data_IF_229915212629
#
_entry.id   IF_229915212629
#
_cell.length_a   1.000
_cell.length_b   1.000
_cell.length_c   1.000
_cell.angle_alpha   90.00
_cell.angle_beta   90.00
_cell.angle_gamma   90.00
#
_symmetry.space_group_name_H-M   'P 1'
#
loop_
_entity.id
_entity.type
_entity.pdbx_description
1 polymer ?
#
# COMPACT_ATOMS: atom_id res chain seq x y z
N UNK A 1 10.25 4.09 4.59
CA UNK A 1 8.74 4.03 3.79
C UNK A 1 7.70 3.17 5.33
N UNK A 2 6.12 3.63 4.86
CA UNK A 2 5.78 3.71 5.59
C UNK A 2 5.02 2.05 6.26
N UNK A 3 5.16 2.34 7.73
CA UNK A 3 4.95 0.95 7.80
C UNK A 3 3.53 0.21 8.15
N UNK A 4 2.77 -1.16 8.76
CA UNK A 4 1.49 -1.53 8.23
C UNK A 4 0.68 -0.39 8.96
N UNK A 5 0.76 -0.10 10.02
CA UNK A 5 -0.38 0.64 11.10
C UNK A 5 -0.55 2.07 10.78
N UNK A 6 0.68 2.72 10.09
CA UNK A 6 0.63 4.21 9.46
C UNK A 6 -0.10 4.20 8.78
N UNK A 7 -0.29 3.48 7.04
CA UNK A 7 -1.36 2.84 6.59
C UNK A 7 -2.87 2.79 6.89
N UNK A 8 -2.66 2.31 7.78
CA UNK A 8 -4.06 1.61 8.71
C UNK A 8 -4.79 3.36 9.14
N UNK A 9 -3.93 3.88 9.74
CA UNK A 9 -4.27 4.87 10.38
C UNK A 9 -4.65 6.07 9.32
N UNK A 10 -3.94 5.97 8.09
CA UNK A 10 -4.21 6.74 7.03
C UNK A 10 -5.70 6.59 6.44
N UNK A 11 -5.48 4.84 5.58
CA UNK A 11 -6.74 4.75 5.17
C UNK A 11 -8.01 4.24 6.21
N UNK A 12 -8.32 4.35 7.57
CA UNK A 12 -9.16 4.19 8.71
C UNK A 12 -9.16 6.28 8.97
N UNK A 13 -8.62 6.86 8.91
CA UNK A 13 -8.93 8.63 8.78
C UNK A 13 -9.72 8.83 7.44
N UNK A 14 -9.19 8.06 6.45
CA UNK A 14 -10.48 8.17 4.81
C UNK A 14 -11.87 7.90 4.95
N UNK A 15 -11.90 6.41 5.50
CA UNK A 15 -13.02 6.43 5.14
C UNK A 15 -14.37 6.53 6.65
N UNK A 16 -13.46 7.35 7.76
CA UNK A 16 -14.42 8.17 8.64
C UNK A 16 -15.03 8.94 8.70
N UNK A 17 -16.10 9.88 8.94
CA UNK A 17 -16.91 11.11 9.01
C UNK A 17 -15.96 12.61 8.64
N UNK A 18 -14.38 12.42 9.13
CA UNK A 18 -13.91 13.27 8.87
C UNK A 18 -12.58 13.40 7.61
N UNK A 19 -13.16 12.32 7.19
CA UNK A 19 -12.36 11.93 5.48
C UNK A 19 -13.37 11.84 4.93
N UNK A 20 -13.54 11.04 4.26
CA UNK A 20 -14.49 10.59 3.13
C UNK A 20 -16.09 9.99 3.52
N UNK A 21 -15.98 9.77 4.66
CA UNK A 21 -17.68 9.56 5.35
C UNK A 21 -17.71 8.23 4.40
N UNK A 22 -17.10 6.95 4.68
CA UNK A 22 -17.64 5.62 4.42
C UNK A 22 -17.27 5.69 2.57
N UNK A 23 -16.91 7.05 1.94
CA UNK A 23 -16.73 6.28 0.75
C UNK A 23 -15.52 6.44 0.58
N UNK A 24 -15.24 5.28 -0.46
CA UNK A 24 -13.70 4.88 -0.55
C UNK A 24 -12.75 6.10 -1.31
N UNK A 25 -11.58 5.97 -1.57
CA UNK A 25 -10.92 6.85 -2.57
C UNK A 25 -10.59 6.57 -3.93
N UNK A 26 -10.92 7.14 -4.79
CA UNK A 26 -11.03 6.89 -6.18
C UNK A 26 -9.77 6.45 -6.70
N UNK A 27 -9.87 5.61 -7.47
CA UNK A 27 -8.42 5.08 -7.63
C UNK A 27 -7.46 6.16 -9.02
N UNK A 28 -6.72 6.72 -8.69
CA UNK A 28 -5.60 6.71 -9.73
C UNK A 28 -4.81 5.90 -11.01
N UNK A 29 -5.87 5.81 -12.10
CA UNK A 29 -5.66 4.76 -13.03
C UNK A 29 -4.93 5.87 -14.39
N UNK A 30 -4.50 6.86 -13.79
CA UNK A 30 -3.92 7.39 -15.22
C UNK A 30 -2.36 7.21 -15.55
N UNK A 31 -2.20 6.88 -16.74
CA UNK A 31 -1.04 6.67 -16.89
C UNK A 31 -0.79 7.78 -18.30
N UNK A 32 0.65 8.51 -17.78
CA UNK A 32 1.15 9.17 -18.93
C UNK A 32 1.85 8.97 -19.62
N UNK A 33 2.40 9.28 -20.77
CA UNK A 33 3.04 9.08 -21.82
C UNK A 33 3.93 10.99 -22.07
N UNK A 34 5.02 10.67 -21.61
CA UNK A 34 5.85 11.72 -21.93
C UNK A 34 6.53 12.19 -23.34
N UNK A 35 6.65 11.16 -23.73
CA UNK A 35 6.93 10.87 -25.82
C UNK A 35 7.06 9.76 -25.41
N UNK A 36 6.49 9.33 -27.20
CA UNK A 36 6.17 8.63 -28.02
C UNK A 36 6.97 7.06 -27.67
N UNK A 37 8.00 6.82 -27.07
CA UNK A 37 8.67 5.87 -26.45
C UNK A 37 9.10 5.86 -24.87
N UNK A 38 9.10 6.96 -24.14
CA UNK A 38 9.13 7.28 -22.69
C UNK A 38 7.74 7.08 -21.78
N UNK A 39 7.33 6.24 -20.77
CA UNK A 39 6.00 5.82 -20.28
C UNK A 39 6.58 7.03 -18.58
N UNK A 40 6.45 7.59 -18.18
CA UNK A 40 6.39 7.69 -16.53
C UNK A 40 6.13 9.39 -16.11
N UNK A 41 4.61 9.58 -16.23
CA UNK A 41 4.55 10.10 -14.44
C UNK A 41 3.26 9.85 -14.14
N UNK A 42 3.22 9.43 -13.31
CA UNK A 42 2.06 9.37 -12.17
C UNK A 42 2.28 10.88 -11.49
N UNK A 43 1.84 11.72 -11.74
CA UNK A 43 2.56 13.07 -10.69
C UNK A 43 0.97 12.64 -9.46
N UNK A 44 2.27 12.85 -8.39
CA UNK A 44 1.29 13.06 -7.41
C UNK A 44 0.06 13.84 -6.81
N UNK A 45 -1.06 13.63 -6.80
CA UNK A 45 -2.21 14.63 -6.64
C UNK A 45 -3.29 14.35 -7.27
N UNK A 46 -3.46 13.49 -8.48
CA UNK A 46 -4.66 12.99 -9.68
C UNK A 46 -3.87 14.19 -10.67
N UNK A 47 -3.86 13.14 -11.64
CA UNK A 47 -3.55 14.30 -13.23
C UNK A 47 -5.14 14.62 -13.76
N UNK A 48 -4.68 15.76 -14.17
CA UNK A 48 -6.49 16.52 -14.82
C UNK A 48 -6.07 15.13 -16.18
N UNK A 49 -7.31 15.59 -17.04
CA UNK A 49 -7.68 14.67 -18.29
C UNK A 49 -6.52 14.30 -19.16
N UNK A 50 -5.36 15.94 -18.61
CA UNK A 50 -4.22 15.05 -19.65
C UNK A 50 -2.83 14.24 -19.22
N UNK A 51 -3.17 13.70 -17.93
CA UNK A 51 -1.79 12.92 -17.28
C UNK A 51 -1.07 13.56 -16.78
N UNK A 52 -0.84 15.47 -16.76
CA UNK A 52 -0.33 15.98 -16.17
C UNK A 52 -1.13 16.93 -14.96
N UNK A 53 -0.67 17.24 -13.33
CA UNK A 53 -0.57 18.16 -12.88
C UNK A 53 -1.02 19.78 -13.67
N UNK A 54 -1.58 20.09 -14.71
CA UNK A 54 -1.10 20.84 -15.69
C UNK A 54 -1.67 22.41 -15.13
N UNK A 55 -1.84 22.27 -13.74
CA UNK A 55 -1.78 23.61 -12.86
C UNK A 55 -1.94 22.48 -11.51
N UNK A 56 -1.11 23.34 -10.97
CA UNK A 56 -1.67 23.40 -8.95
C UNK A 56 -3.22 23.28 -8.78
N UNK A 57 -3.74 23.67 -9.47
CA UNK A 57 -5.55 24.27 -9.63
C UNK A 57 -6.06 22.42 -9.72
N UNK A 58 -6.09 21.73 -10.66
CA UNK A 58 -6.02 20.36 -11.07
C UNK A 58 -6.21 19.12 -10.18
N UNK A 59 -5.34 18.89 -9.09
CA UNK A 59 -5.51 18.32 -8.06
C UNK A 59 -6.65 18.78 -6.97
N UNK A 60 -6.29 19.76 -6.79
CA UNK A 60 -7.40 20.68 -6.07
C UNK A 60 -8.49 20.79 -6.12
N UNK A 61 -9.73 20.62 -7.33
CA UNK A 61 -10.65 20.80 -7.55
C UNK A 61 -11.00 19.89 -8.64
N UNK A 62 -10.53 19.09 -9.18
CA UNK A 62 -11.07 18.06 -10.40
C UNK A 62 -10.48 16.57 -9.96
N UNK A 63 -9.63 16.13 -8.86
CA UNK A 63 -9.08 14.94 -8.36
C UNK A 63 -9.28 14.88 -6.54
N UNK A 64 -10.43 15.50 -5.80
CA UNK A 64 -10.71 16.11 -4.92
C UNK A 64 -11.08 13.91 -4.44
N UNK A 65 -11.95 13.37 -5.40
CA UNK A 65 -12.20 12.09 -4.85
C UNK A 65 -11.02 11.28 -4.98
N UNK A 66 -9.79 11.19 -5.49
CA UNK A 66 -8.76 10.70 -5.49
C UNK A 66 -8.03 11.03 -3.59
N UNK A 67 -8.47 12.27 -2.99
CA UNK A 67 -7.73 12.57 -1.50
C UNK A 67 -8.23 11.82 -0.54
N UNK A 68 -7.53 11.28 0.14
CA UNK A 68 -8.41 11.07 1.50
C UNK A 68 -9.26 11.59 2.30
N UNK A 69 -9.61 13.02 2.34
CA UNK A 69 -10.50 13.83 2.87
C UNK A 69 -11.62 14.12 1.63
N UNK A 70 -11.67 13.70 0.50
CA UNK A 70 -12.73 14.82 -0.09
C UNK A 70 -12.20 16.06 -0.79
N UNK A 71 -11.10 16.33 -0.17
CA UNK A 71 -10.68 18.18 -0.47
C UNK A 71 -8.88 18.13 -0.44
N UNK A 72 -8.81 18.72 -0.53
CA UNK A 72 -7.23 19.26 -1.00
C UNK A 72 -5.95 19.30 -0.07
N UNK A 73 -6.66 19.09 0.76
CA UNK A 73 -5.30 18.32 2.24
C UNK A 73 -5.37 17.04 2.86
N UNK A 74 -5.69 16.25 1.96
CA UNK A 74 -5.65 14.92 2.01
C UNK A 74 -4.46 14.37 1.64
N UNK A 75 -4.15 12.82 1.53
CA UNK A 75 -3.15 11.75 0.85
C UNK A 75 -3.44 11.44 -0.40
N UNK A 76 -3.20 11.80 -0.99
CA UNK A 76 -3.28 10.73 -2.31
C UNK A 76 -2.39 9.76 -2.97
N UNK A 77 -3.43 9.13 -3.89
CA UNK A 77 -2.58 7.99 -4.62
C UNK A 77 -2.42 6.83 -3.69
N UNK A 78 -3.28 6.68 -2.66
CA UNK A 78 -3.76 5.65 -1.71
C UNK A 78 -4.51 4.28 -2.30
N UNK A 79 -5.07 5.17 -3.58
CA UNK A 79 -6.02 3.80 -4.50
C UNK A 79 -5.40 4.23 -5.56
N UNK A 80 -4.60 3.21 -6.14
CA UNK A 80 -3.77 3.43 -8.33
C UNK A 80 -2.28 4.26 -7.68
N UNK A 81 -2.19 4.66 -8.72
CA UNK A 81 -0.90 5.13 -9.18
C UNK A 81 0.09 4.19 -9.26
N UNK A 82 0.95 4.01 -7.97
CA UNK A 82 2.20 3.02 -7.90
C UNK A 82 1.85 1.94 -7.44
N UNK A 83 2.35 0.60 -7.13
CA UNK A 83 2.53 -0.33 -5.70
C UNK A 83 3.59 -0.12 -4.77
N UNK A 84 2.70 0.62 -3.67
CA UNK A 84 3.85 0.94 -2.85
C UNK A 84 4.60 0.67 -1.86
N UNK A 85 5.81 0.36 -1.75
CA UNK A 85 6.49 -0.43 -0.99
C UNK A 85 5.87 -0.42 0.57
N UNK A 86 5.38 -0.32 1.85
CA UNK A 86 5.62 -0.68 2.99
C UNK A 86 6.80 -1.42 3.42
N UNK A 87 7.17 -0.67 4.68
CA UNK A 87 7.79 -1.21 5.85
C UNK A 87 7.27 -2.54 6.46
N UNK A 88 6.68 -3.69 5.86
CA UNK A 88 6.27 -4.93 6.64
C UNK A 88 6.83 -5.81 5.78
N UNK A 89 7.18 -7.08 6.96
CA UNK A 89 7.50 -8.42 6.24
C UNK A 89 7.24 -9.55 7.05
N UNK A 90 7.60 -10.70 6.65
CA UNK A 90 7.50 -11.81 7.46
C UNK A 90 9.28 -12.40 7.58
N UNK A 91 9.93 -13.06 8.58
CA UNK A 91 10.83 -13.40 9.24
C UNK A 91 10.96 -14.73 8.33
N UNK A 92 10.74 -15.02 7.31
CA UNK A 92 10.79 -16.84 6.82
C UNK A 92 12.17 -17.77 6.66
N UNK A 93 13.20 -16.58 6.61
CA UNK A 93 14.57 -17.12 6.25
C UNK A 93 14.63 -17.38 4.72
N UNK A 94 13.80 -16.97 3.54
CA UNK A 94 13.68 -16.72 2.20
C UNK A 94 15.02 -15.55 2.21
N UNK A 95 15.49 -16.35 0.93
CA UNK A 95 16.52 -15.47 0.70
C UNK A 95 16.60 -13.64 0.27
N UNK A 96 14.95 -13.72 -0.27
CA UNK A 96 14.71 -12.34 -1.02
C UNK A 96 14.20 -11.26 0.17
N UNK A 97 14.09 -11.66 1.33
CA UNK A 97 13.86 -10.87 2.54
C UNK A 97 15.35 -10.55 2.98
N UNK A 98 16.99 -11.28 2.82
CA UNK A 98 18.04 -10.63 3.26
C UNK A 98 18.39 -9.88 1.71
N UNK A 99 18.23 -10.18 0.69
CA UNK A 99 18.75 -9.48 -0.83
C UNK A 99 18.34 -8.36 -0.47
N UNK A 100 16.62 -8.08 -0.87
CA UNK A 100 15.89 -6.84 -0.75
C UNK A 100 15.69 -5.84 0.74
N UNK A 101 16.00 -6.62 1.67
CA UNK A 101 15.10 -6.20 3.39
C UNK A 101 16.21 -5.79 4.19
N UNK A 102 17.28 -5.92 3.51
CA UNK A 102 18.46 -5.59 4.48
C UNK A 102 18.56 -4.69 5.71
N UNK A 103 18.18 -3.54 5.31
CA UNK A 103 18.37 -2.03 6.13
C UNK A 103 17.04 -2.28 7.17
N UNK A 104 15.89 -3.18 6.59
CA UNK A 104 15.02 -3.50 7.83
C UNK A 104 15.30 -4.73 8.57
N UNK A 105 16.26 -5.53 8.14
CA UNK A 105 16.89 -7.24 9.06
C UNK A 105 17.63 -5.78 10.15
N UNK A 106 18.89 -5.08 9.51
CA UNK A 106 19.70 -5.01 10.65
C UNK A 106 19.59 -3.47 11.10
N UNK A 107 18.16 -3.22 11.29
CA UNK A 107 17.28 -1.94 12.25
C UNK A 107 17.37 -3.15 13.59
N UNK A 108 17.94 -3.47 14.20
CA UNK A 108 17.09 -4.10 15.65
C UNK A 108 16.92 -5.67 15.27
N UNK A 109 16.31 -6.23 15.90
CA UNK A 109 16.22 -7.77 15.67
C UNK A 109 15.31 -7.90 14.77
N UNK A 110 15.59 -8.68 13.78
CA UNK A 110 14.31 -9.06 12.45
C UNK A 110 13.38 -9.75 12.77
N UNK A 111 13.12 -10.44 14.09
CA UNK A 111 11.91 -10.95 14.68
C UNK A 111 10.86 -10.29 15.45
N UNK A 112 11.20 -8.73 15.30
CA UNK A 112 10.27 -8.08 15.93
C UNK A 112 9.90 -6.88 15.68
N UNK A 113 8.74 -6.05 15.34
CA UNK A 113 8.55 -4.76 15.28
C UNK A 113 9.12 -3.68 15.93
N UNK A 114 9.00 -2.80 14.88
CA UNK A 114 9.61 -1.24 15.76
C UNK A 114 8.84 -0.19 15.54
N UNK A 115 9.62 1.22 15.99
CA UNK A 115 8.92 2.14 15.05
C UNK A 115 9.14 2.51 13.68
N UNK A 116 9.72 1.50 12.63
CA UNK A 116 10.16 1.47 11.60
C UNK A 116 9.09 0.63 10.96
N UNK A 117 9.30 -0.13 11.16
CA UNK A 117 8.91 -1.61 10.85
C UNK A 117 7.76 -2.50 11.41
N UNK A 118 7.19 -3.42 10.79
CA UNK A 118 6.00 -4.35 11.11
C UNK A 118 6.84 -5.32 11.04
N UNK A 119 6.73 -6.28 11.82
CA UNK A 119 7.06 -7.71 11.79
C UNK A 119 5.66 -8.66 11.92
N UNK A 120 5.37 -9.66 10.96
CA UNK A 120 4.21 -10.44 11.41
C UNK A 120 4.81 -11.86 11.62
N UNK A 121 4.49 -12.30 12.17
CA UNK A 121 5.01 -13.97 12.95
C UNK A 121 4.54 -15.15 11.63
N UNK A 122 5.54 -15.99 11.69
CA UNK A 122 5.87 -16.78 10.67
C UNK A 122 5.78 -18.30 11.21
N UNK A 123 5.38 -18.89 10.60
CA UNK A 123 5.25 -20.78 11.01
C UNK A 123 5.52 -21.33 9.73
N UNK A 124 6.43 -22.24 9.77
CA UNK A 124 7.16 -22.87 8.29
C UNK A 124 5.98 -24.24 8.25
N UNK A 125 5.04 -24.85 9.57
CA UNK A 125 4.07 -26.18 9.15
C UNK A 125 3.52 -26.05 7.89
N UNK A 126 2.75 -24.53 7.43
CA UNK A 126 2.25 -24.49 5.93
C UNK A 126 2.20 -23.67 5.56
N UNK A 127 2.99 -22.79 4.68
CA UNK A 127 3.36 -21.58 4.21
C UNK A 127 2.62 -21.14 3.03
N UNK A 128 1.09 -20.73 2.80
CA UNK A 128 0.49 -20.10 2.41
C UNK A 128 0.01 -19.02 2.76
N UNK A 129 -0.59 -17.89 2.18
CA UNK A 129 -1.15 -16.74 2.46
C UNK A 129 -2.17 -17.04 3.47
N UNK A 130 -3.12 -17.95 3.30
CA UNK A 130 -4.56 -18.15 3.90
C UNK A 130 -3.61 -18.34 5.47
N UNK A 131 -3.04 -19.48 5.74
CA UNK A 131 -2.11 -20.03 6.64
C UNK A 131 -1.27 -18.71 7.46
N UNK A 132 -0.77 -17.88 6.75
CA UNK A 132 -0.07 -16.37 7.45
C UNK A 132 -1.06 -15.49 7.93
N UNK A 133 -1.84 -15.51 7.24
CA UNK A 133 -2.98 -14.57 7.64
C UNK A 133 -3.58 -14.84 8.83
N UNK A 134 -4.26 -16.00 8.39
CA UNK A 134 -5.31 -16.76 10.08
C UNK A 134 -3.92 -16.57 11.23
N UNK A 135 -2.93 -16.89 11.01
CA UNK A 135 -1.97 -16.66 11.99
C UNK A 135 -1.33 -15.56 12.73
N UNK A 136 -1.82 -14.24 12.04
CA UNK A 136 -1.78 -13.03 12.22
C UNK A 136 -2.91 -11.98 12.78
N UNK A 137 -4.55 -12.68 11.99
CA UNK A 137 -4.98 -12.13 12.18
C UNK A 137 -6.00 -11.46 13.94
N UNK A 138 -5.35 -11.72 14.75
CA UNK A 138 -5.69 -11.12 16.16
C UNK A 138 -5.16 -10.04 16.35
N UNK A 139 -4.37 -9.46 15.55
CA UNK A 139 -3.36 -8.34 15.49
C UNK A 139 -4.52 -7.39 15.35
N UNK A 140 -4.69 -6.86 16.65
CA UNK A 140 -5.79 -5.45 17.01
C UNK A 140 -5.26 -4.28 16.58
N UNK A 141 -5.89 -2.95 15.53
CA UNK A 141 -5.48 -1.73 15.17
C UNK A 141 -4.87 -1.65 13.66
N UNK A 142 -4.56 -3.52 13.15
CA UNK A 142 -3.81 -3.32 12.01
C UNK A 142 -4.90 -3.51 10.90
N UNK A 143 -4.86 -2.68 9.96
CA UNK A 143 -6.15 -2.77 8.79
C UNK A 143 -5.82 -3.96 7.88
N UNK A 144 -5.10 -4.68 7.55
CA UNK A 144 -4.83 -5.69 7.09
C UNK A 144 -5.80 -6.71 7.54
N UNK A 145 -5.75 -7.39 8.58
CA UNK A 145 -6.61 -7.74 9.32
C UNK A 145 -7.98 -7.56 9.94
N UNK A 146 -8.35 -6.59 9.89
CA UNK A 146 -9.57 -5.96 10.24
C UNK A 146 -10.23 -5.81 9.03
N UNK A 147 -10.16 -5.42 7.67
CA UNK A 147 -10.56 -4.80 6.63
C UNK A 147 -10.77 -6.02 5.69
N UNK A 148 -10.11 -7.07 5.70
CA UNK A 148 -9.68 -7.81 4.95
C UNK A 148 -9.76 -9.84 5.47
N UNK A 149 -9.64 -10.37 4.25
CA UNK A 149 -9.38 -12.24 5.34
C UNK A 149 -8.15 -12.55 4.01
N UNK A 150 -7.35 -11.59 3.38
CA UNK A 150 -5.66 -11.87 2.96
C UNK A 150 -6.18 -12.55 1.72
N UNK A 151 -7.20 -12.84 1.20
CA UNK A 151 -7.63 -13.88 -0.19
C UNK A 151 -8.18 -12.99 -1.44
N UNK A 152 -7.74 -12.66 -2.11
CA UNK A 152 -8.34 -11.94 -3.28
C UNK A 152 -9.06 -11.00 -2.94
N UNK A 153 -10.41 -10.31 -4.16
CA UNK A 153 -11.06 -9.11 -3.79
C UNK A 153 -12.28 -9.34 -2.58
N UNK A 154 -11.36 -9.37 -2.02
CA UNK A 154 -12.64 -9.75 -0.51
C UNK A 154 -12.20 -8.65 0.62
N UNK A 155 -11.50 -7.74 0.83
CA UNK A 155 -11.11 -6.50 1.99
C UNK A 155 -12.61 -6.04 1.44
N UNK A 156 -12.47 -4.60 2.50
CA UNK A 156 -13.81 -3.59 1.71
C UNK A 156 -13.30 -2.98 0.69
N UNK A 157 -14.59 -2.37 0.05
CA UNK A 157 -15.05 -2.29 -1.25
C UNK A 157 -14.50 -2.92 -2.15
N UNK A 158 -13.85 -4.13 -2.17
CA UNK A 158 -14.01 -5.34 -3.12
C UNK A 158 -12.49 -5.45 -3.24
N UNK A 159 -11.49 -4.57 -2.58
CA UNK A 159 -10.02 -4.42 -2.95
C UNK A 159 -8.78 -5.68 -2.66
N UNK A 160 -8.38 -5.78 -3.20
CA UNK A 160 -7.05 -7.12 -3.74
C UNK A 160 -6.80 -7.03 -2.21
N UNK A 161 -6.62 -8.74 -1.76
CA UNK A 161 -5.76 -8.50 -0.83
C UNK A 161 -5.12 -10.41 -1.10
N UNK A 162 -3.43 -10.51 -0.86
CA UNK A 162 -2.94 -11.20 -0.74
C UNK A 162 -1.65 -11.39 0.28
N UNK A 163 -1.88 -11.98 1.60
CA UNK A 163 -0.94 -11.70 2.32
C UNK A 163 0.10 -12.72 2.07
N UNK A 164 1.42 -12.38 3.16
CA UNK A 164 3.13 -12.73 2.33
C UNK A 164 3.11 -14.47 2.64
N UNK A 165 3.29 -14.80 1.87
CA UNK A 165 3.89 -16.31 1.70
C UNK A 165 5.10 -16.77 1.04
N UNK A 166 6.18 -18.17 1.41
CA UNK A 166 7.38 -18.38 0.55
C UNK A 166 7.92 -17.56 0.28
N UNK A 167 8.35 -17.30 -1.20
CA UNK A 167 9.44 -16.18 -1.36
C UNK A 167 9.08 -14.75 -1.88
N UNK A 168 8.04 -15.01 -1.04
CA UNK A 168 7.10 -13.14 -0.95
C UNK A 168 7.11 -12.58 0.44
N UNK A 169 8.03 -12.44 1.14
CA UNK A 169 7.95 -11.86 2.11
C UNK A 169 7.89 -10.52 2.73
N UNK A 170 7.48 -9.47 1.62
CA UNK A 170 7.09 -8.22 2.14
C UNK A 170 5.68 -7.76 1.45
N UNK A 171 5.12 -6.80 1.25
CA UNK A 171 4.03 -5.93 1.20
C UNK A 171 4.48 -4.76 0.15
N UNK A 172 3.26 -4.96 -0.90
CA UNK A 172 2.63 -3.34 -1.35
C UNK A 172 1.50 -3.28 -1.11
N UNK A 173 1.16 -1.88 -1.06
CA UNK A 173 0.00 -1.25 -0.92
C UNK A 173 -0.93 -0.67 -2.11
N UNK A 174 -2.30 -0.39 -2.53
CA UNK A 174 -3.18 0.69 -3.59
C UNK A 174 -3.04 0.16 -4.72
N UNK A 175 -1.98 -0.42 -4.96
CA UNK A 175 -2.33 -0.98 -6.52
C UNK A 175 -1.71 -0.18 -7.77
N UNK A 176 -1.24 -0.52 -9.07
CA UNK A 176 -0.92 0.13 -10.33
C UNK A 176 -2.06 1.22 -10.65
N UNK A 177 -1.43 1.99 -11.94
CA UNK A 177 -2.46 2.54 -12.72
C UNK A 177 -3.12 1.69 -13.68
N UNK A 178 -3.24 0.38 -13.59
CA UNK A 178 -3.60 -0.41 -14.68
C UNK A 178 -5.21 -0.11 -14.15
N UNK A 179 -5.99 -0.43 -14.84
CA UNK A 179 -7.45 -0.44 -14.31
C UNK A 179 -8.12 -1.62 -14.45
N UNK A 180 -7.26 -2.37 -13.06
CA UNK A 180 -7.78 -3.81 -12.81
C UNK A 180 -8.88 -3.84 -11.90
N UNK A 181 -9.64 -4.92 -11.26
CA UNK A 181 -10.35 -4.99 -10.30
C UNK A 181 -9.78 -4.97 -8.56
N UNK A 182 -9.68 -4.89 -7.95
CA UNK A 182 -9.32 -4.75 -6.47
C UNK A 182 -8.09 -3.44 -6.42
N UNK A 183 -7.93 -2.71 -7.12
CA UNK A 183 -6.99 -1.45 -6.54
C UNK A 183 -7.57 -0.80 -5.68
N UNK A 184 -7.33 -0.03 -4.70
CA UNK A 184 -8.04 0.37 -3.18
C UNK A 184 -7.29 0.77 -2.51
N UNK A 185 -7.46 1.86 -1.41
CA UNK A 185 -7.23 2.30 0.18
C UNK A 185 -6.97 0.39 0.61
N UNK A 186 -7.13 -0.26 0.58
CA UNK A 186 -7.26 -1.32 1.69
C UNK A 186 -6.58 -2.62 0.56
N UNK A 187 -5.93 -2.12 -0.38
CA UNK A 187 -5.45 -2.90 -1.49
C UNK A 187 -4.26 -3.55 -0.71
N UNK A 188 -3.90 -4.36 -0.71
CA UNK A 188 -2.28 -5.41 -0.49
C UNK A 188 -1.88 -6.54 -0.86
N UNK A 189 -0.86 -6.51 -1.76
CA UNK A 189 -0.49 -7.77 -2.36
C UNK A 189 1.15 -7.99 -1.99
N UNK A 190 1.52 -9.29 -1.31
CA UNK A 190 2.81 -10.10 -1.37
C UNK A 190 3.47 -9.73 -2.80
N UNK A 191 4.83 -9.22 -2.18
CA UNK A 191 6.20 -9.68 -3.02
C UNK A 191 7.32 -10.15 -2.54
N UNK A 192 8.49 -10.47 -3.82
CA UNK A 192 9.86 -10.65 -3.18
C UNK A 192 10.46 -9.55 -3.01
N UNK A 193 9.80 -8.53 -2.93
CA UNK A 193 10.77 -6.91 -2.35
C UNK A 193 11.42 -6.12 -3.81
N UNK A 194 11.58 -6.93 -4.69
CA UNK A 194 12.32 -6.44 -5.56
C UNK A 194 12.24 -5.16 -6.40
N UNK A 195 13.31 -4.20 -7.01
CA UNK A 195 13.24 -3.28 -8.14
C UNK A 195 11.98 -3.19 -9.11
N UNK A 196 11.07 -2.23 -9.65
CA UNK A 196 10.59 -2.18 -10.40
C UNK A 196 9.89 -0.90 -10.75
N UNK A 197 9.73 -0.49 -12.18
CA UNK A 197 9.08 0.70 -13.01
C UNK A 197 7.73 1.28 -12.08
N UNK A 198 6.89 0.11 -11.59
CA UNK A 198 5.77 0.97 -11.17
C UNK A 198 5.90 0.55 -9.64
N UNK A 199 6.80 0.83 -9.04
CA UNK A 199 6.88 0.59 -7.72
C UNK A 199 7.26 1.96 -6.84
N UNK A 200 6.51 2.52 -5.71
CA UNK A 200 6.77 3.42 -5.45
C UNK A 200 6.98 3.56 -3.89
N UNK A 201 6.85 4.43 -3.04
CA UNK A 201 6.82 4.43 -1.57
C UNK A 201 6.21 5.70 -1.18
N UNK A 202 6.13 6.04 -0.15
CA UNK A 202 5.57 6.48 0.94
C UNK A 202 6.49 6.59 2.17
N UNK A 203 6.74 7.79 2.84
CA UNK A 203 7.69 7.94 4.25
C UNK A 203 6.38 9.15 5.06
N UNK A 204 6.50 8.54 6.66
CA UNK A 204 6.28 9.38 7.38
C UNK A 204 6.86 10.13 8.26
N UNK A 205 6.75 10.92 8.82
CA UNK A 205 7.22 11.78 10.05
C UNK A 205 6.91 11.22 11.45
N UNK A 206 8.14 10.44 11.97
CA UNK A 206 7.54 10.26 13.39
C UNK A 206 8.08 11.52 14.00
N UNK A 207 7.95 12.49 14.94
CA UNK A 207 7.61 13.54 15.53
C UNK A 207 8.24 12.96 17.41
N UNK A 208 8.90 13.90 17.79
CA UNK A 208 9.20 13.39 19.68
C UNK A 208 8.92 14.45 20.48
#
# INVERSE_FOLDING_TARGET
MIKASEWGAVAYLAISPYGRNGIEVSSNNTKHIINENESTSVTSGGNGTDGLASAEFDALTKNANQSTTGNVYGVYDMSGGLWERSSAYINNGNANLSKNGKALLDDGSPDKSNKYKTVYMYDKKEDTNEAKYNLNKKVIGDAIFETSNGLGEKAWFGDYSSFMFNEAPFLHRGGSTNNKSGVGIFAFSNTPGQAAYVLGFRCTLITE
#
